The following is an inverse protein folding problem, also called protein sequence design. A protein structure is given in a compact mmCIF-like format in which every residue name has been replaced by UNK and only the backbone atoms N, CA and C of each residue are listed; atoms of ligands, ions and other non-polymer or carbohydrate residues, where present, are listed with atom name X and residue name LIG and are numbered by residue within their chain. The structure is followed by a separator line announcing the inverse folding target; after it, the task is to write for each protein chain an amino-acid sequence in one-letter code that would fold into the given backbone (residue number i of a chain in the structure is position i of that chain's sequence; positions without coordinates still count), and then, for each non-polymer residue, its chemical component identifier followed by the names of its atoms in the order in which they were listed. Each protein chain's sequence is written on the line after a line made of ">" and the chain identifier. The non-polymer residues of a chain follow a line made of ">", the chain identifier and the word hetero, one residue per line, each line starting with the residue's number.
data_IF_733258574304
#
_entry.id   IF_733258574304
#
_cell.length_a   1.000
_cell.length_b   1.000
_cell.length_c   1.000
_cell.angle_alpha   90.00
_cell.angle_beta   90.00
_cell.angle_gamma   90.00
#
_symmetry.space_group_name_H-M   'P 1'
#
loop_
_entity.id
_entity.type
_entity.pdbx_description
1 polymer ?
#
# COMPACT_ATOMS: atom_id res chain seq x y z
N UNK A 1 30.66 -14.34 -71.64
CA UNK A 1 29.76 -13.41 -71.19
C UNK A 1 28.58 -14.12 -70.53
N UNK A 2 28.44 -14.69 -69.42
CA UNK A 2 26.86 -15.52 -69.30
C UNK A 2 26.61 -14.31 -67.73
N UNK A 3 25.17 -14.37 -67.97
CA UNK A 3 24.57 -13.44 -67.25
C UNK A 3 23.95 -15.02 -66.34
N UNK A 4 23.91 -14.32 -64.55
CA UNK A 4 23.41 -14.87 -63.95
C UNK A 4 22.34 -14.11 -63.48
N UNK A 5 20.98 -15.44 -63.34
CA UNK A 5 19.79 -14.42 -62.74
C UNK A 5 19.79 -14.49 -61.38
N UNK A 6 19.15 -13.38 -60.93
CA UNK A 6 18.86 -13.12 -59.06
C UNK A 6 17.85 -13.48 -58.98
N UNK A 7 17.47 -14.50 -58.38
CA UNK A 7 16.42 -15.21 -57.44
C UNK A 7 16.21 -13.80 -56.31
N UNK A 8 14.90 -13.51 -56.69
CA UNK A 8 14.28 -12.75 -56.01
C UNK A 8 13.16 -13.38 -54.93
N UNK A 9 13.52 -13.58 -53.62
CA UNK A 9 12.87 -14.13 -52.75
C UNK A 9 11.71 -13.39 -51.81
N UNK A 10 10.40 -13.30 -52.40
CA UNK A 10 9.99 -12.35 -52.33
C UNK A 10 9.33 -13.22 -50.43
N UNK A 11 9.55 -12.64 -49.35
CA UNK A 11 9.07 -12.99 -48.27
C UNK A 11 7.59 -12.54 -47.99
N UNK A 12 6.40 -13.33 -47.94
CA UNK A 12 5.27 -12.97 -47.93
C UNK A 12 5.34 -13.04 -45.81
N UNK A 13 4.81 -11.41 -45.69
CA UNK A 13 5.08 -11.07 -43.94
C UNK A 13 3.52 -11.39 -44.26
N UNK A 14 3.01 -12.43 -43.53
CA UNK A 14 1.25 -12.41 -42.70
C UNK A 14 1.47 -11.62 -41.78
N UNK A 15 1.00 -10.40 -41.75
CA UNK A 15 0.96 -9.64 -40.78
C UNK A 15 -0.70 -10.11 -39.61
N UNK A 16 -0.11 -11.03 -38.35
CA UNK A 16 -0.96 -11.32 -37.70
C UNK A 16 -1.86 -9.70 -37.48
N UNK A 17 -2.49 -9.44 -37.62
CA UNK A 17 -3.69 -8.37 -36.91
C UNK A 17 -4.09 -8.79 -35.51
N UNK A 18 -3.41 -8.93 -34.91
CA UNK A 18 -3.96 -9.38 -33.18
C UNK A 18 -4.75 -8.06 -32.84
N UNK A 19 -5.53 -8.05 -33.18
CA UNK A 19 -6.82 -7.02 -32.61
C UNK A 19 -6.70 -6.76 -31.10
N UNK A 20 -6.43 -5.14 -30.60
CA UNK A 20 -5.86 -4.84 -29.30
C UNK A 20 -7.09 -4.89 -28.80
N UNK A 21 -7.46 -6.36 -27.79
CA UNK A 21 -8.09 -6.19 -26.75
C UNK A 21 -8.86 -5.56 -26.25
N UNK A 22 -9.74 -5.08 -26.55
CA UNK A 22 -10.78 -3.65 -25.73
C UNK A 22 -10.11 -3.63 -24.35
N UNK A 23 -8.72 -3.31 -24.10
CA UNK A 23 -8.74 -2.45 -22.97
C UNK A 23 -9.94 -1.94 -22.04
N UNK A 24 -10.87 -2.25 -21.23
CA UNK A 24 -11.36 -1.23 -20.73
C UNK A 24 -10.55 0.38 -20.01
N UNK A 25 -10.92 1.08 -20.63
CA UNK A 25 -10.27 2.50 -20.07
C UNK A 25 -10.56 2.57 -18.63
N UNK A 26 -9.44 2.72 -17.50
CA UNK A 26 -9.81 3.85 -16.35
C UNK A 26 -10.89 4.67 -16.26
N UNK A 27 -12.08 4.32 -15.55
CA UNK A 27 -13.41 5.41 -15.23
C UNK A 27 -12.88 5.74 -13.40
N UNK A 28 -12.25 6.82 -13.75
CA UNK A 28 -12.16 7.77 -11.99
C UNK A 28 -13.12 7.09 -11.46
N UNK A 29 -12.50 6.63 -10.26
CA UNK A 29 -13.87 6.53 -8.92
C UNK A 29 -14.10 7.49 -8.16
N UNK A 30 -14.99 7.97 -7.76
CA UNK A 30 -15.25 8.77 -5.97
C UNK A 30 -15.04 8.17 -5.06
N UNK A 31 -14.02 7.77 -4.30
CA UNK A 31 -14.34 7.23 -2.59
C UNK A 31 -15.19 8.72 -1.82
N UNK A 32 -16.14 7.99 -1.38
CA UNK A 32 -16.93 9.13 -0.27
C UNK A 32 -16.03 9.25 0.85
N UNK A 33 -15.88 10.22 1.39
CA UNK A 33 -15.33 10.85 2.70
C UNK A 33 -15.51 9.82 3.96
N UNK A 34 -16.36 9.98 4.26
CA UNK A 34 -17.74 9.69 5.04
C UNK A 34 -17.41 7.73 5.07
N UNK A 35 -17.19 7.05 3.91
CA UNK A 35 -17.01 5.77 4.07
C UNK A 35 -15.48 5.64 4.76
N UNK A 36 -14.37 6.19 4.56
CA UNK A 36 -13.32 5.98 4.90
C UNK A 36 -13.41 6.23 6.40
N UNK A 37 -14.09 7.57 6.62
CA UNK A 37 -14.72 8.06 8.11
C UNK A 37 -14.96 6.96 8.98
N UNK A 38 -16.13 6.14 8.37
CA UNK A 38 -16.61 5.13 9.05
C UNK A 38 -15.48 4.04 9.25
N UNK A 39 -14.63 3.69 8.77
CA UNK A 39 -13.38 2.90 9.05
C UNK A 39 -12.62 3.24 10.02
N UNK A 40 -12.01 4.75 9.84
CA UNK A 40 -11.46 4.80 11.04
C UNK A 40 -12.04 5.17 12.29
N UNK A 41 -13.12 5.80 12.52
CA UNK A 41 -14.38 5.93 13.15
C UNK A 41 -14.40 4.23 14.15
N UNK A 42 -14.62 3.67 13.69
CA UNK A 42 -14.54 1.80 14.06
C UNK A 42 -13.38 1.75 15.05
N UNK A 43 -12.34 1.80 13.71
CA UNK A 43 -10.90 1.32 14.69
C UNK A 43 -10.26 1.88 15.78
N UNK A 44 -10.24 3.72 15.30
CA UNK A 44 -9.48 4.22 16.36
C UNK A 44 -10.47 4.48 17.40
N UNK A 45 -11.93 5.06 17.27
CA UNK A 45 -13.08 5.80 17.83
C UNK A 45 -13.10 4.74 18.43
N UNK A 46 -13.84 3.57 18.50
CA UNK A 46 -14.80 2.68 18.75
C UNK A 46 -13.93 1.18 19.41
N UNK A 47 -12.93 0.95 18.78
CA UNK A 47 -12.27 -0.25 19.03
C UNK A 47 -10.98 0.53 19.96
N UNK A 48 -10.61 1.84 19.51
CA UNK A 48 -8.96 2.95 20.13
C UNK A 48 -7.71 1.48 19.90
N UNK A 49 -7.25 1.88 21.14
CA UNK A 49 -5.81 1.46 21.53
C UNK A 49 -6.21 -0.31 21.17
N UNK A 50 -5.07 -1.12 20.10
CA UNK A 50 -5.55 -2.31 19.43
C UNK A 50 -3.99 -2.81 19.33
N UNK A 51 -3.08 -3.47 20.43
CA UNK A 51 -2.01 -3.94 20.29
C UNK A 51 -2.00 -5.60 21.23
N UNK A 52 -1.10 -6.04 20.99
CA UNK A 52 -0.81 -7.19 21.85
C UNK A 52 -1.26 -7.16 23.44
N UNK A 53 -0.71 -6.28 23.95
CA UNK A 53 -1.00 -5.57 25.32
C UNK A 53 -2.72 -5.08 25.71
N UNK A 54 -3.71 -5.13 24.83
CA UNK A 54 -5.03 -5.25 24.22
C UNK A 54 -5.64 -6.34 23.41
N UNK A 55 -5.70 -7.40 23.55
CA UNK A 55 -5.43 -9.13 23.15
C UNK A 55 -7.16 -8.78 22.43
N UNK A 56 -7.98 -8.24 23.23
CA UNK A 56 -9.34 -8.14 22.98
C UNK A 56 -9.60 -7.24 21.68
N UNK A 57 -8.79 -5.77 21.73
CA UNK A 57 -9.08 -4.46 21.10
C UNK A 57 -8.73 -5.46 19.47
N UNK A 58 -7.14 -5.80 20.08
CA UNK A 58 -6.66 -6.59 18.39
C UNK A 58 -7.68 -7.10 17.61
N UNK A 59 -8.02 -8.26 18.56
CA UNK A 59 -8.77 -9.51 18.09
C UNK A 59 -10.30 -8.52 17.29
N UNK A 60 -11.16 -7.76 17.74
CA UNK A 60 -11.66 -6.85 17.36
C UNK A 60 -11.47 -6.17 16.26
N UNK A 61 -10.57 -5.15 16.37
CA UNK A 61 -9.73 -5.13 14.83
C UNK A 61 -9.96 -6.30 13.56
N UNK A 62 -9.44 -7.48 14.10
CA UNK A 62 -9.59 -8.18 12.92
C UNK A 62 -10.41 -8.80 12.14
N UNK A 63 -11.51 -8.80 13.20
CA UNK A 63 -12.67 -9.42 13.30
C UNK A 63 -13.46 -8.32 12.64
N UNK A 64 -13.45 -7.11 12.65
CA UNK A 64 -13.95 -5.51 11.52
C UNK A 64 -13.33 -6.23 10.40
N UNK A 65 -12.16 -6.08 10.02
CA UNK A 65 -11.99 -6.03 8.92
C UNK A 65 -12.18 -7.41 8.00
N UNK A 66 -12.60 -8.60 8.80
CA UNK A 66 -12.80 -9.48 8.08
C UNK A 66 -14.27 -9.86 7.77
N UNK A 67 -14.95 -9.17 8.27
CA UNK A 67 -16.50 -8.72 8.14
C UNK A 67 -16.55 -7.63 6.91
N UNK A 68 -15.57 -6.74 7.26
CA UNK A 68 -16.24 -5.40 5.86
C UNK A 68 -15.27 -6.63 4.36
N UNK A 69 -14.27 -7.46 4.25
CA UNK A 69 -14.07 -7.99 3.55
C UNK A 69 -15.11 -8.93 3.02
N UNK A 70 -15.77 -9.91 4.00
CA UNK A 70 -16.82 -11.00 3.68
C UNK A 70 -18.19 -10.06 2.95
N UNK A 71 -18.64 -8.91 3.42
CA UNK A 71 -19.82 -7.85 2.92
C UNK A 71 -18.98 -7.68 1.38
N UNK A 72 -17.92 -7.32 1.50
CA UNK A 72 -17.79 -7.14 -0.21
C UNK A 72 -17.60 -8.43 -0.80
N UNK A 73 -17.58 -9.56 -0.72
CA UNK A 73 -18.15 -10.64 -1.45
C UNK A 73 -16.62 -11.61 -1.47
N UNK A 74 -15.50 -11.27 -0.79
CA UNK A 74 -14.25 -12.31 -0.23
C UNK A 74 -14.44 -12.96 0.33
N UNK A 75 -13.59 -14.62 0.52
CA UNK A 75 -12.61 -15.07 1.08
C UNK A 75 -12.13 -14.70 2.24
N UNK A 76 -11.91 -14.81 3.18
CA UNK A 76 -11.09 -13.81 3.92
C UNK A 76 -10.38 -15.71 4.57
N UNK A 77 -8.95 -15.81 4.13
CA UNK A 77 -7.63 -16.35 5.08
C UNK A 77 -7.14 -15.66 5.90
N UNK A 78 -7.10 -16.24 6.57
CA UNK A 78 -6.25 -16.13 8.31
C UNK A 78 -4.76 -17.04 8.18
N UNK A 79 -3.58 -16.16 8.11
CA UNK A 79 -2.16 -16.58 8.14
C UNK A 79 -1.93 -16.71 9.91
N UNK A 80 -2.61 -17.32 10.46
CA UNK A 80 -2.18 -17.72 11.91
C UNK A 80 -0.77 -17.94 12.13
N UNK A 81 -0.25 -17.06 13.36
CA UNK A 81 1.30 -17.64 14.04
C UNK A 81 0.85 -17.70 15.60
N UNK A 82 1.67 -18.35 16.28
CA UNK A 82 2.00 -18.14 17.95
C UNK A 82 2.71 -17.07 18.12
N UNK A 83 2.30 -16.30 18.91
CA UNK A 83 2.89 -15.41 19.66
C UNK A 83 2.84 -15.32 21.04
N UNK A 84 4.06 -15.92 22.44
CA UNK A 84 3.88 -16.41 23.21
C UNK A 84 2.94 -17.36 23.45
N UNK A 85 1.51 -16.84 24.29
CA UNK A 85 0.38 -18.09 24.94
C UNK A 85 -0.89 -17.71 23.94
N UNK A 86 -1.08 -16.36 23.24
CA UNK A 86 -0.99 -15.93 22.19
C UNK A 86 -1.14 -16.18 20.56
N UNK A 87 -2.09 -16.30 19.65
CA UNK A 87 -2.37 -16.40 18.59
C UNK A 87 -2.97 -15.37 17.87
N UNK A 88 -1.98 -14.75 16.64
CA UNK A 88 -2.31 -13.44 16.00
C UNK A 88 -2.83 -14.23 14.83
N UNK A 89 -3.11 -13.07 13.74
CA UNK A 89 -3.35 -13.81 12.32
C UNK A 89 -2.99 -11.75 11.32
N UNK A 90 -2.08 -12.52 10.12
CA UNK A 90 -2.16 -11.23 9.28
C UNK A 90 -3.71 -11.95 8.11
N UNK A 91 -4.66 -10.67 8.09
CA UNK A 91 -5.79 -11.46 7.10
C UNK A 91 -5.61 -10.82 5.98
N UNK A 92 -5.98 -11.76 5.24
CA UNK A 92 -5.79 -12.10 3.06
C UNK A 92 -6.96 -11.42 2.90
N UNK A 93 -7.18 -11.27 1.52
CA UNK A 93 -8.11 -11.24 0.41
C UNK A 93 -7.89 -11.32 -0.89
N UNK A 94 -8.08 -12.41 -1.92
CA UNK A 94 -7.52 -12.34 -3.36
C UNK A 94 -8.14 -12.26 -4.23
N UNK A 95 -7.69 -11.01 -4.96
CA UNK A 95 -8.84 -10.99 -6.55
C UNK A 95 -8.04 -11.95 -7.26
N UNK A 96 -8.17 -12.54 -7.90
CA UNK A 96 -7.25 -13.46 -9.18
C UNK A 96 -7.29 -13.00 -10.18
N UNK A 97 -6.20 -12.77 -10.62
CA UNK A 97 -5.68 -11.93 -12.30
C UNK A 97 -6.45 -12.69 -13.42
N UNK A 98 -6.77 -12.37 -14.51
CA UNK A 98 -7.16 -13.16 -15.90
C UNK A 98 -5.88 -13.36 -16.93
N UNK A 99 -4.92 -12.40 -16.81
CA UNK A 99 -4.23 -12.67 -17.86
C UNK A 99 -2.94 -13.90 -17.10
N UNK A 100 -2.23 -12.79 -16.37
CA UNK A 100 -1.14 -13.31 -15.38
C UNK A 100 -1.74 -13.60 -13.83
N UNK A 101 -2.38 -14.81 -13.86
CA UNK A 101 -2.56 -14.92 -12.47
C UNK A 101 -1.86 -15.30 -10.98
N UNK A 102 -0.38 -15.65 -11.69
CA UNK A 102 0.60 -15.58 -10.97
C UNK A 102 1.52 -14.96 -10.73
N UNK A 103 1.36 -13.48 -11.38
CA UNK A 103 2.03 -12.37 -10.77
C UNK A 103 1.24 -11.38 -9.86
N UNK A 104 1.55 -11.30 -8.80
CA UNK A 104 0.95 -10.70 -7.73
C UNK A 104 0.99 -9.04 -7.38
N UNK A 105 -0.01 -8.10 -7.59
CA UNK A 105 -0.03 -6.81 -6.71
C UNK A 105 -0.30 -6.96 -5.55
N UNK A 106 0.42 -6.45 -4.38
CA UNK A 106 0.32 -6.80 -3.21
C UNK A 106 0.20 -5.28 -2.36
N UNK A 107 -1.03 -5.52 -1.56
CA UNK A 107 -1.58 -3.93 -0.90
C UNK A 107 -1.63 -4.02 0.63
N UNK A 108 -0.60 -3.91 1.23
CA UNK A 108 -0.57 -4.05 2.92
C UNK A 108 -1.25 -2.60 3.38
N UNK A 109 -1.84 -2.87 5.02
CA UNK A 109 -1.65 -2.40 5.96
C UNK A 109 -1.61 -2.96 7.42
N UNK A 110 -1.22 -2.23 8.25
CA UNK A 110 -1.07 -2.73 9.30
C UNK A 110 -2.36 -2.45 10.22
N UNK A 111 -3.00 -3.52 11.23
CA UNK A 111 -4.00 -3.14 11.76
C UNK A 111 -3.69 -2.82 13.31
N UNK A 112 -2.65 -2.91 13.74
CA UNK A 112 -2.26 -2.40 15.25
C UNK A 112 -1.94 -1.25 15.70
N UNK A 113 -1.58 -0.47 16.57
CA UNK A 113 -1.31 0.74 17.16
C UNK A 113 -0.49 0.35 18.09
N UNK A 114 0.27 1.76 18.42
CA UNK A 114 1.62 1.11 19.04
C UNK A 114 0.44 1.91 20.66
N UNK A 115 1.57 1.38 21.59
CA UNK A 115 1.04 1.49 22.79
C UNK A 115 0.73 2.83 23.45
N UNK A 116 -0.54 2.93 23.64
CA UNK A 116 -0.99 4.38 24.13
C UNK A 116 -2.31 5.09 23.37
N UNK A 117 -2.19 4.60 22.09
CA UNK A 117 -2.65 5.43 20.81
C UNK A 117 -3.81 4.86 20.50
N UNK A 118 -4.55 5.29 20.21
CA UNK A 118 -6.15 4.83 19.21
C UNK A 118 -5.60 4.41 18.03
N UNK A 119 -4.71 5.63 17.66
CA UNK A 119 -4.12 4.94 15.86
C UNK A 119 -5.15 5.25 15.15
N UNK A 120 -5.57 6.29 14.86
CA UNK A 120 -6.48 7.39 13.61
C UNK A 120 -5.83 7.26 12.87
N UNK A 121 -4.45 7.96 12.26
CA UNK A 121 -3.51 8.43 11.25
C UNK A 121 -2.80 7.13 11.49
N UNK A 122 -2.31 6.63 12.32
CA UNK A 122 -1.34 5.30 12.43
C UNK A 122 -1.93 4.04 13.00
N UNK A 123 -2.70 2.94 12.65
CA UNK A 123 -2.68 3.00 11.05
C UNK A 123 -4.28 2.89 10.35
N UNK A 124 -5.11 3.09 11.40
CA UNK A 124 -6.60 3.05 10.91
C UNK A 124 -6.87 3.59 9.24
N UNK A 125 -5.72 4.47 9.18
CA UNK A 125 -6.07 5.23 7.58
C UNK A 125 -5.74 4.46 6.56
N UNK A 126 -4.22 3.87 6.91
CA UNK A 126 -3.70 2.54 5.71
C UNK A 126 -4.80 1.43 5.79
N UNK A 127 -5.63 0.88 6.78
CA UNK A 127 -6.79 0.26 7.04
C UNK A 127 -7.92 0.57 5.90
N UNK A 128 -8.16 1.70 6.17
CA UNK A 128 -9.41 2.51 5.79
C UNK A 128 -9.46 2.31 4.09
N UNK A 129 -8.05 2.88 3.61
CA UNK A 129 -7.73 2.44 2.50
C UNK A 129 -7.71 1.49 1.92
N UNK A 130 -7.19 -0.10 2.85
CA UNK A 130 -7.01 -0.98 2.27
C UNK A 130 -8.41 -1.55 1.91
N UNK A 131 -9.48 -1.40 2.54
CA UNK A 131 -11.17 -1.50 2.59
C UNK A 131 -11.23 -1.29 1.49
N UNK A 132 -11.43 0.50 1.06
CA UNK A 132 -12.05 0.41 0.14
C UNK A 132 -11.31 0.74 -1.63
N UNK A 133 -9.66 -0.01 -1.19
CA UNK A 133 -9.19 -0.38 -2.24
C UNK A 133 -9.90 -1.85 -2.52
N UNK A 134 -10.39 -2.70 -1.96
CA UNK A 134 -10.21 -3.56 -2.20
C UNK A 134 -11.42 -3.86 -2.57
N UNK A 135 -12.79 -3.12 -1.72
CA UNK A 135 -14.04 -3.36 -2.51
C UNK A 135 -14.28 -2.49 -3.84
N UNK A 136 -12.81 -1.61 -4.48
CA UNK A 136 -13.43 -1.28 -5.62
C UNK A 136 -12.34 -2.56 -6.92
N UNK A 137 -11.87 -3.27 -6.24
CA UNK A 137 -11.18 -4.16 -7.19
C UNK A 137 -12.01 -5.26 -6.96
N UNK A 138 -12.84 -5.66 -6.42
CA UNK A 138 -14.04 -6.52 -6.57
C UNK A 138 -14.84 -6.52 -7.37
N UNK A 139 -15.01 -5.29 -7.73
CA UNK A 139 -16.07 -5.08 -9.25
C UNK A 139 -15.73 -4.87 -10.43
N UNK A 140 -14.17 -5.12 -10.35
CA UNK A 140 -12.81 -4.81 -11.62
C UNK A 140 -12.44 -6.22 -12.00
N UNK A 141 -11.93 -6.19 -13.08
CA UNK A 141 -11.32 -7.57 -13.52
C UNK A 141 -9.97 -6.45 -13.73
N UNK A 142 -8.64 -7.78 -13.02
CA UNK A 142 -7.51 -7.52 -13.02
C UNK A 142 -6.68 -8.59 -14.19
N UNK A 143 -5.76 -8.00 -14.59
CA UNK A 143 -4.51 -8.83 -15.73
C UNK A 143 -3.94 -9.60 -14.91
N UNK A 144 -2.93 -9.05 -13.69
CA UNK A 144 -2.56 -9.39 -12.65
C UNK A 144 -3.35 -9.86 -11.41
N UNK A 145 -3.18 -10.61 -10.89
CA UNK A 145 -3.42 -11.13 -8.89
C UNK A 145 -3.14 -10.29 -8.44
N UNK A 146 -4.13 -9.06 -7.60
CA UNK A 146 -4.67 -8.49 -6.45
C UNK A 146 -4.43 -8.90 -5.02
N UNK A 147 -3.92 -9.07 -4.22
CA UNK A 147 -3.55 -9.66 -2.78
C UNK A 147 -3.87 -8.27 -2.17
N UNK A 148 -4.76 -8.27 -0.83
CA UNK A 148 -5.02 -7.10 -0.02
C UNK A 148 -4.67 -8.09 1.32
N UNK A 149 -3.59 -7.40 2.01
CA UNK A 149 -3.42 -8.46 3.20
C UNK A 149 -3.40 -7.17 4.44
N UNK A 150 -3.86 -7.30 5.47
CA UNK A 150 -4.19 -6.42 6.92
C UNK A 150 -3.08 -7.63 7.82
N UNK A 151 -1.90 -6.79 8.31
CA UNK A 151 -0.85 -6.89 8.92
C UNK A 151 -1.21 -6.95 10.24
N UNK A 152 -0.49 -7.88 11.03
CA UNK A 152 -0.92 -7.89 12.63
C UNK A 152 0.99 -7.18 13.28
N UNK A 153 0.79 -6.79 14.61
CA UNK A 153 2.17 -6.64 15.05
C UNK A 153 3.34 -5.69 14.73
N UNK A 154 2.84 -4.70 13.85
CA UNK A 154 3.41 -3.85 12.99
C UNK A 154 4.69 -3.03 14.22
N UNK A 155 3.66 -2.45 14.70
CA UNK A 155 4.27 -1.64 16.30
C UNK A 155 4.96 -2.76 17.59
N UNK A 156 6.07 -1.22 18.15
CA UNK A 156 7.12 -1.70 19.12
C UNK A 156 5.72 -2.71 20.12
N UNK A 157 6.16 -4.15 20.65
CA UNK A 157 7.58 -4.23 20.84
C UNK A 157 7.99 -5.38 19.57
N UNK A 158 7.08 -5.56 18.72
CA UNK A 158 7.14 -6.77 17.60
C UNK A 158 8.04 -5.77 16.31
N UNK A 159 8.28 -4.35 16.07
CA UNK A 159 8.87 -3.48 15.57
C UNK A 159 10.13 -4.48 14.66
N UNK A 160 10.29 -4.58 13.60
CA UNK A 160 11.18 -4.96 13.08
C UNK A 160 11.95 -6.30 13.47
N UNK A 161 11.21 -7.03 14.12
CA UNK A 161 11.77 -8.53 15.06
C UNK A 161 10.81 -9.20 13.56
N UNK A 162 11.15 -11.30 13.88
CA UNK A 162 10.73 -11.84 13.30
C UNK A 162 9.32 -12.14 13.46
N UNK A 163 8.37 -11.24 15.11
CA UNK A 163 6.96 -11.64 15.16
C UNK A 163 6.57 -10.48 14.68
N UNK A 164 6.98 -9.61 13.73
CA UNK A 164 6.17 -8.33 13.26
C UNK A 164 5.82 -9.06 11.94
N UNK A 165 3.87 -9.37 11.71
CA UNK A 165 3.17 -10.00 11.01
C UNK A 165 3.90 -9.73 9.20
N UNK A 166 3.81 -8.61 8.98
CA UNK A 166 4.32 -8.42 7.64
C UNK A 166 5.99 -9.38 7.06
N UNK A 167 6.65 -9.64 8.48
CA UNK A 167 7.84 -10.54 8.21
C UNK A 167 7.23 -11.82 7.94
N UNK A 168 6.46 -12.36 8.81
CA UNK A 168 5.82 -13.83 8.70
C UNK A 168 5.58 -13.88 7.54
N UNK A 169 4.83 -12.94 6.98
CA UNK A 169 4.18 -13.18 5.54
C UNK A 169 4.85 -13.42 4.37
N UNK A 170 6.15 -12.40 4.30
CA UNK A 170 6.71 -12.24 3.28
C UNK A 170 8.08 -13.29 2.63
N UNK A 171 8.11 -13.61 4.41
CA UNK A 171 9.11 -15.17 4.66
C UNK A 171 8.72 -16.25 4.01
N UNK A 172 6.81 -16.25 4.13
CA UNK A 172 5.90 -17.78 3.92
C UNK A 172 5.87 -17.31 2.32
N UNK A 173 5.39 -16.14 2.15
CA UNK A 173 5.56 -15.81 0.34
C UNK A 173 6.90 -16.28 -0.10
N UNK A 174 7.87 -15.70 -0.19
CA UNK A 174 9.00 -16.16 -0.34
C UNK A 174 9.14 -17.98 -0.68
N UNK A 175 9.07 -18.70 0.38
CA UNK A 175 8.88 -20.02 0.66
C UNK A 175 8.04 -20.42 -0.22
N UNK A 176 6.83 -19.69 -0.44
CA UNK A 176 5.69 -20.65 -1.20
C UNK A 176 6.55 -20.44 -3.08
N UNK A 177 7.39 -19.26 -2.75
CA UNK A 177 7.64 -19.38 -4.76
C UNK A 177 6.48 -18.09 -5.10
N UNK A 178 6.07 -17.42 -4.31
CA UNK A 178 4.77 -16.23 -4.84
C UNK A 178 5.67 -15.30 -5.83
N UNK A 179 5.67 -14.80 -6.72
CA UNK A 179 5.66 -14.12 -7.92
C UNK A 179 5.35 -12.55 -7.54
N UNK A 180 5.83 -11.82 -6.21
CA UNK A 180 4.92 -10.53 -5.80
C UNK A 180 5.68 -9.74 -6.75
N UNK A 181 5.18 -8.85 -7.56
CA UNK A 181 5.97 -8.15 -8.61
C UNK A 181 6.23 -6.77 -7.84
N UNK A 182 4.63 -6.24 -7.27
CA UNK A 182 4.69 -4.90 -6.62
C UNK A 182 4.24 -5.14 -5.13
N UNK A 183 4.38 -4.58 -3.60
CA UNK A 183 4.19 -4.51 -2.76
C UNK A 183 4.22 -3.02 -2.15
N UNK A 184 2.82 -2.69 -1.80
CA UNK A 184 2.27 -1.21 -1.52
C UNK A 184 1.88 -1.03 -0.29
N UNK A 185 3.09 -0.59 0.93
CA UNK A 185 2.34 -0.45 1.95
C UNK A 185 1.91 0.87 2.32
N UNK A 186 1.09 0.79 2.75
CA UNK A 186 -0.70 1.59 3.24
C UNK A 186 0.16 2.25 4.28
N UNK A 187 0.74 3.50 4.64
CA UNK A 187 1.09 3.67 5.99
C UNK A 187 1.00 5.03 5.84
N UNK A 188 -0.07 5.54 7.66
CA UNK A 188 -0.39 6.80 7.72
C UNK A 188 -0.94 7.95 6.52
N UNK A 189 -1.74 7.58 6.23
CA UNK A 189 -2.56 7.87 5.01
C UNK A 189 -3.47 10.00 4.88
N UNK A 190 -3.58 10.26 6.10
CA UNK A 190 -4.52 11.51 6.94
C UNK A 190 -3.95 12.40 6.90
N UNK A 191 -2.95 12.83 7.57
CA UNK A 191 -2.82 14.09 7.64
C UNK A 191 -1.74 15.15 6.51
N UNK A 192 -2.38 16.16 6.47
CA UNK A 192 -2.33 16.89 5.51
C UNK A 192 -2.26 18.49 5.91
N UNK A 193 -1.47 19.40 5.44
CA UNK A 193 -1.43 20.81 6.00
C UNK A 193 -0.54 21.69 4.95
N UNK A 194 -1.25 23.11 4.97
CA UNK A 194 -0.94 24.13 3.63
C UNK A 194 0.23 25.26 4.35
N UNK A 195 0.37 24.66 5.50
CA UNK A 195 1.09 25.80 6.41
C UNK A 195 2.43 25.50 5.84
N UNK A 196 3.69 26.63 5.72
CA UNK A 196 4.95 26.76 5.83
C UNK A 196 5.43 25.97 6.73
N UNK A 197 6.67 25.44 6.62
CA UNK A 197 7.00 24.53 7.50
C UNK A 197 6.60 22.99 8.40
N UNK A 198 4.99 23.07 7.72
CA UNK A 198 4.75 21.86 8.38
C UNK A 198 5.03 20.39 7.92
N UNK A 199 5.94 20.74 6.76
CA UNK A 199 6.89 18.98 6.37
C UNK A 199 8.32 19.67 7.41
N UNK A 200 8.97 18.58 7.54
CA UNK A 200 10.28 18.14 8.10
C UNK A 200 11.13 17.80 7.65
N UNK A 201 12.36 16.81 8.03
CA UNK A 201 13.47 15.87 6.71
C UNK A 201 13.98 15.32 8.11
N UNK A 202 14.52 14.56 7.65
CA UNK A 202 15.77 14.05 8.08
C UNK A 202 17.32 14.55 8.38
N UNK A 203 17.62 14.16 9.14
CA UNK A 203 19.09 15.04 8.68
C UNK A 203 19.91 14.46 8.14
N UNK A 204 20.61 15.15 6.94
CA UNK A 204 20.91 16.47 6.64
C UNK A 204 19.85 17.16 6.25
N UNK A 205 18.75 17.26 6.99
CA UNK A 205 17.23 18.17 6.15
C UNK A 205 17.37 19.31 5.44
N UNK A 206 18.76 20.15 5.12
CA UNK A 206 18.89 21.23 4.21
C UNK A 206 19.25 20.67 2.87
N UNK A 207 19.45 19.51 2.84
CA UNK A 207 19.66 19.00 1.74
C UNK A 207 17.84 18.24 0.85
N UNK A 208 17.31 18.15 1.77
CA UNK A 208 15.79 17.96 1.54
C UNK A 208 15.21 18.83 0.93
N UNK A 209 15.35 19.77 1.73
CA UNK A 209 14.36 21.03 1.57
C UNK A 209 15.06 21.91 -0.22
N UNK A 210 16.07 21.62 -0.62
CA UNK A 210 16.39 22.09 -1.86
C UNK A 210 15.26 21.46 -2.94
N UNK A 211 15.27 19.96 -2.49
CA UNK A 211 14.36 19.48 -3.24
C UNK A 211 13.11 18.96 -3.11
N UNK A 212 12.47 18.85 -2.33
CA UNK A 212 11.19 18.50 -1.32
C UNK A 212 10.48 19.74 -0.99
N UNK A 213 9.11 20.36 -1.21
CA UNK A 213 8.49 21.74 -0.86
C UNK A 213 8.46 21.60 1.44
N UNK A 214 8.10 22.64 2.01
CA UNK A 214 8.50 22.38 3.13
C UNK A 214 6.87 22.57 3.51
N UNK A 215 5.58 22.43 2.44
CA UNK A 215 4.20 22.26 3.38
C UNK A 215 3.98 20.60 3.23
N UNK A 216 3.54 20.33 3.98
CA UNK A 216 3.05 18.87 4.08
C UNK A 216 1.63 18.38 3.63
N UNK A 217 1.43 18.63 2.28
CA UNK A 217 0.25 18.73 1.54
C UNK A 217 0.07 17.91 0.00
N UNK A 218 1.35 16.73 0.10
CA UNK A 218 1.85 15.88 -0.65
C UNK A 218 1.66 14.36 -0.19
N UNK A 219 1.22 13.24 -0.85
CA UNK A 219 1.71 12.16 -0.46
C UNK A 219 3.07 11.68 -0.72
N UNK A 220 3.97 10.54 -0.57
CA UNK A 220 4.77 10.47 -0.36
C UNK A 220 5.28 9.14 -0.41
N UNK A 221 5.64 8.87 -1.70
CA UNK A 221 6.14 7.13 -2.54
C UNK A 221 7.84 7.35 -1.93
N UNK A 222 7.72 5.79 -1.05
CA UNK A 222 9.03 5.71 -0.44
C UNK A 222 9.27 4.29 -0.84
N UNK A 223 10.97 4.51 -1.76
CA UNK A 223 11.15 2.98 -1.98
C UNK A 223 13.12 2.96 -1.54
N UNK A 224 13.55 1.69 -1.49
CA UNK A 224 15.73 1.86 -1.58
C UNK A 224 15.10 1.77 -3.04
N UNK A 225 16.76 1.39 -3.57
CA UNK A 225 17.06 1.66 -4.54
C UNK A 225 16.89 0.45 -5.75
N UNK A 226 16.95 -0.94 -4.80
CA UNK A 226 16.38 -2.25 -5.53
C UNK A 226 15.11 -1.50 -6.38
N UNK A 227 13.43 -0.99 -5.87
CA UNK A 227 12.94 -1.24 -5.81
C UNK A 227 12.11 0.42 -6.90
N UNK A 228 13.92 1.01 -7.06
CA UNK A 228 13.39 2.08 -7.62
C UNK A 228 12.58 2.47 -9.33
N UNK A 229 12.83 1.10 -9.76
CA UNK A 229 11.68 0.74 -11.31
C UNK A 229 10.10 0.89 -10.85
N UNK A 230 9.84 0.00 -9.54
CA UNK A 230 8.77 0.04 -9.27
C UNK A 230 7.85 1.56 -8.86
N UNK A 231 8.82 2.17 -8.60
CA UNK A 231 8.45 3.55 -7.59
C UNK A 231 8.40 4.49 -8.97
N UNK A 232 9.20 4.46 -9.90
CA UNK A 232 8.54 5.52 -11.54
C UNK A 232 7.31 4.93 -12.00
N UNK A 233 7.10 3.75 -11.90
CA UNK A 233 5.91 3.26 -12.40
C UNK A 233 4.77 3.26 -11.57
N UNK A 234 4.91 3.37 -10.59
CA UNK A 234 3.78 3.60 -9.22
C UNK A 234 3.40 5.30 -9.63
N UNK A 235 4.58 6.05 -9.16
CA UNK A 235 4.35 7.91 -8.93
C UNK A 235 4.03 7.84 -10.85
N UNK A 236 4.49 7.52 -11.91
CA UNK A 236 4.03 8.01 -12.98
C UNK A 236 2.42 7.52 -13.29
N UNK A 237 2.11 6.12 -13.17
CA UNK A 237 0.30 6.12 -12.44
C UNK A 237 -0.58 7.11 -11.65
N UNK A 238 0.12 6.99 -10.78
CA UNK A 238 -0.40 7.87 -9.78
C UNK A 238 -0.60 9.47 -9.85
N UNK A 239 -0.23 10.06 -11.02
CA UNK A 239 0.16 11.15 -11.33
C UNK A 239 -0.83 10.95 -12.70
N UNK A 240 -1.04 10.31 -13.65
CA UNK A 240 -1.75 10.17 -14.50
C UNK A 240 -3.49 9.65 -14.60
N UNK A 241 -3.55 9.50 -13.05
CA UNK A 241 -5.08 9.46 -12.72
C UNK A 241 -5.49 10.00 -11.12
N UNK A 242 -5.24 11.25 -10.45
CA UNK A 242 -4.66 12.16 -9.66
C UNK A 242 -4.18 13.76 -9.72
N UNK A 243 -4.80 14.42 -9.42
CA UNK A 243 -4.45 15.96 -9.21
C UNK A 243 -3.56 16.14 -8.01
N UNK A 244 -4.07 15.41 -6.98
CA UNK A 244 -3.48 15.07 -5.34
C UNK A 244 -1.88 15.46 -5.48
N UNK A 245 -0.94 16.21 -5.31
CA UNK A 245 0.28 16.15 -4.97
C UNK A 245 0.80 15.14 -4.10
N UNK A 246 2.08 14.46 -5.32
CA UNK A 246 3.25 13.32 -4.82
C UNK A 246 4.41 14.08 -4.95
N UNK A 247 5.15 13.17 -4.20
CA UNK A 247 6.52 13.07 -4.37
C UNK A 247 6.85 11.91 -3.79
N UNK A 248 8.22 11.92 -4.23
CA UNK A 248 8.65 10.61 -4.29
C UNK A 248 10.36 10.66 -4.31
N UNK A 249 10.96 8.95 -3.22
CA UNK A 249 12.18 9.28 -2.74
C UNK A 249 12.83 7.63 -2.86
N UNK A 250 13.73 7.49 -3.82
CA UNK A 250 14.69 6.53 -3.57
C UNK A 250 15.62 6.22 -2.70
N UNK A 251 16.05 5.56 -2.17
CA UNK A 251 17.69 5.76 -1.07
C UNK A 251 17.79 4.83 -0.07
N UNK A 252 18.68 5.10 0.32
CA UNK A 252 19.08 3.89 1.29
C UNK A 252 17.93 3.50 2.54
N UNK A 253 18.01 2.47 3.08
CA UNK A 253 17.41 1.74 4.05
C UNK A 253 17.75 2.70 5.21
N UNK A 254 19.28 2.72 5.40
CA UNK A 254 19.55 3.24 6.42
C UNK A 254 18.74 4.48 6.92
N UNK A 255 18.36 5.61 6.42
CA UNK A 255 18.04 6.76 6.26
C UNK A 255 17.01 6.85 7.27
N UNK A 256 16.48 7.13 8.47
CA UNK A 256 15.27 6.71 9.35
C UNK A 256 14.10 7.32 8.72
N UNK A 257 13.24 6.05 9.13
CA UNK A 257 11.75 6.29 8.81
C UNK A 257 12.02 5.68 6.91
N UNK A 258 12.70 5.48 6.54
CA UNK A 258 12.68 5.04 5.34
C UNK A 258 12.09 3.15 5.08
N UNK A 259 12.48 2.28 5.93
CA UNK A 259 12.09 0.63 6.25
C UNK A 259 11.26 0.86 7.44
N UNK A 260 10.81 1.93 7.56
CA UNK A 260 9.93 2.01 9.37
C UNK A 260 8.32 1.52 8.34
N UNK A 261 8.08 0.40 8.41
CA UNK A 261 6.92 0.11 8.05
C UNK A 261 6.82 -1.29 6.88
N UNK A 262 5.83 -2.11 6.69
CA UNK A 262 5.43 -3.16 6.62
C UNK A 262 5.93 -3.92 5.01
N UNK A 263 6.29 -2.53 4.37
CA UNK A 263 7.52 -2.79 2.90
C UNK A 263 8.75 -3.29 3.05
N UNK A 264 9.48 -3.07 4.42
CA UNK A 264 10.77 -3.38 4.49
C UNK A 264 11.14 -5.04 4.93
N UNK A 265 9.54 -5.57 5.31
CA UNK A 265 9.82 -7.01 5.25
C UNK A 265 10.00 -7.62 4.00
N UNK A 266 9.22 -7.02 2.57
CA UNK A 266 9.15 -7.33 2.01
C UNK A 266 10.58 -7.30 0.84
N UNK A 267 11.21 -5.82 1.39
CA UNK A 267 12.69 -5.82 0.75
C UNK A 267 13.77 -6.66 1.79
N UNK A 268 13.18 -7.25 2.70
CA UNK A 268 14.39 -8.56 3.11
C UNK A 268 13.86 -9.77 2.49
N UNK A 269 13.18 -9.66 2.08
CA UNK A 269 13.22 -11.35 0.85
C UNK A 269 13.21 -11.15 -0.63
N UNK A 270 13.58 -9.91 -0.70
CA UNK A 270 14.01 -9.53 -2.07
C UNK A 270 12.70 -9.41 -3.25
N UNK A 271 11.91 -8.71 -2.58
CA UNK A 271 10.73 -8.49 -3.33
C UNK A 271 10.74 -7.06 -3.68
N UNK A 272 10.14 -6.26 -4.67
CA UNK A 272 10.14 -5.22 -5.22
C UNK A 272 8.88 -4.68 -4.26
N UNK A 273 9.17 -3.44 -3.29
CA UNK A 273 8.30 -2.84 -2.05
C UNK A 273 7.95 -1.45 -2.32
N UNK A 274 7.27 -0.62 -1.80
CA UNK A 274 6.88 0.74 -1.36
C UNK A 274 6.47 1.23 -0.37
N UNK A 275 6.36 2.31 0.61
CA UNK A 275 5.81 2.73 1.30
C UNK A 275 4.98 4.03 0.53
N UNK A 276 4.10 4.18 0.67
CA UNK A 276 2.70 5.10 0.56
C UNK A 276 2.50 6.09 1.81
N UNK A 277 3.16 7.35 2.03
CA UNK A 277 2.89 7.83 3.19
C UNK A 277 2.46 9.39 3.21
N UNK A 278 2.02 9.83 4.54
CA UNK A 278 1.87 11.27 4.94
C UNK A 278 3.41 11.65 5.25
N UNK A 279 4.49 10.73 5.79
CA UNK A 279 5.18 11.22 6.22
C UNK A 279 5.09 10.79 7.76
N UNK A 280 4.24 10.84 8.40
CA UNK A 280 4.20 10.02 10.10
C UNK A 280 4.66 11.00 10.79
N UNK A 281 5.93 10.50 11.21
CA UNK A 281 7.13 11.57 12.19
C UNK A 281 7.31 12.77 11.80
N UNK A 282 7.70 12.99 10.59
CA UNK A 282 8.24 14.60 10.09
C UNK A 282 7.07 15.26 9.35
N UNK A 283 5.69 14.80 9.65
CA UNK A 283 4.91 16.06 9.19
C UNK A 283 3.82 15.85 10.58
N UNK A 284 2.90 14.84 11.42
CA UNK A 284 2.04 14.75 11.93
C UNK A 284 2.57 15.04 13.12
N UNK A 285 1.76 15.51 14.32
CA UNK A 285 2.49 15.98 15.43
C UNK A 285 1.62 15.02 16.95
N UNK A 286 1.01 14.37 16.26
CA UNK A 286 0.27 13.60 17.51
C UNK A 286 0.79 12.26 16.95
N UNK A 287 1.48 11.70 16.05
CA UNK A 287 2.31 10.73 16.10
C UNK A 287 2.35 9.82 16.92
N UNK A 288 2.21 8.65 17.30
CA UNK A 288 2.56 7.64 18.58
C UNK A 288 1.92 8.15 19.98
N UNK A 289 0.53 8.97 19.83
CA UNK A 289 0.28 9.79 20.83
C UNK A 289 -1.15 9.13 21.12
N UNK A 290 -1.71 9.38 22.27
CA UNK A 290 -3.12 9.50 22.52
C UNK A 290 -3.69 10.28 21.84
N UNK A 291 -3.17 11.29 21.38
CA UNK A 291 -4.19 12.39 20.27
C UNK A 291 -4.33 12.06 18.97
N UNK A 292 -3.82 10.95 18.78
CA UNK A 292 -3.88 10.47 17.31
C UNK A 292 -5.42 9.55 17.19
N UNK A 293 -6.75 10.91 17.04
CA UNK A 293 -7.72 10.34 16.89
C UNK A 293 -8.10 10.88 15.80
N UNK A 294 -9.72 10.05 15.67
CA UNK A 294 -10.33 10.07 14.18
C UNK A 294 -10.67 11.99 13.59
N UNK A 295 -10.83 12.50 14.35
CA UNK A 295 -11.17 14.16 14.46
C UNK A 295 -9.70 14.70 13.86
N UNK A 296 -8.65 14.00 13.89
CA UNK A 296 -6.94 14.81 13.10
C UNK A 296 -6.79 14.81 11.89
N UNK A 297 -8.07 13.31 11.47
CA UNK A 297 -7.45 13.01 10.03
C UNK A 297 -8.63 13.82 9.15
N UNK A 298 -7.85 14.17 7.96
CA UNK A 298 -8.39 15.04 6.68
C UNK A 298 -8.96 13.57 5.74
N UNK A 299 -10.19 13.65 5.86
CA UNK A 299 -11.11 12.74 5.17
C UNK A 299 -11.04 13.05 3.28
N UNK A 300 -11.01 14.39 3.24
CA UNK A 300 -10.93 14.81 2.02
C UNK A 300 -9.65 14.83 1.09
N UNK A 301 -8.95 15.18 1.88
CA UNK A 301 -7.53 14.58 1.40
C UNK A 301 -7.24 13.57 1.04
N UNK A 302 -7.59 12.76 2.11
CA UNK A 302 -7.42 10.90 2.14
C UNK A 302 -8.08 10.03 1.44
N UNK A 303 -9.28 10.79 0.43
CA UNK A 303 -10.62 10.20 -0.17
C UNK A 303 -9.74 10.93 -1.84
N UNK A 304 -8.78 11.83 -1.70
CA UNK A 304 -7.97 12.21 -3.26
C UNK A 304 -7.22 11.05 -3.32
N UNK A 305 -6.17 10.81 -2.59
CA UNK A 305 -5.33 9.93 -1.89
C UNK A 305 -5.58 8.79 -2.81
N UNK A 306 -6.80 8.19 -2.16
CA UNK A 306 -7.16 6.51 -2.37
C UNK A 306 -7.98 6.66 -3.99
N UNK A 307 -8.10 8.06 -4.37
CA UNK A 307 -8.78 7.77 -5.86
C UNK A 307 -7.60 7.61 -6.12
N UNK A 308 -6.63 8.37 -6.57
CA UNK A 308 -5.25 8.02 -7.20
C UNK A 308 -4.55 6.22 -6.95
N UNK A 309 -4.71 5.97 -5.65
CA UNK A 309 -4.38 4.87 -5.81
C UNK A 309 -5.14 3.74 -6.54
N UNK A 310 -6.49 3.75 -6.51
CA UNK A 310 -6.95 2.83 -7.23
C UNK A 310 -6.91 3.09 -8.38
N UNK A 311 -7.06 4.19 -9.06
CA UNK A 311 -6.19 4.58 -10.30
C UNK A 311 -4.79 3.72 -10.76
N UNK A 312 -4.03 4.11 -9.78
CA UNK A 312 -2.12 3.83 -9.71
C UNK A 312 -2.87 2.08 -9.77
N UNK A 313 -3.03 1.36 -8.64
CA UNK A 313 -3.39 -0.25 -8.96
C UNK A 313 -4.19 -0.64 -10.01
N UNK A 314 -4.91 0.01 -10.38
CA UNK A 314 -5.69 -0.36 -12.15
C UNK A 314 -4.43 -0.76 -12.95
N UNK A 315 -3.39 0.22 -12.96
CA UNK A 315 -2.55 -0.20 -13.78
C UNK A 315 -1.23 -0.69 -13.60
N UNK A 316 -0.82 -0.99 -12.83
CA UNK A 316 0.01 -1.76 -12.34
C UNK A 316 -0.22 -3.42 -12.29
N UNK A 317 -1.82 -3.09 -12.53
CA UNK A 317 -2.47 -4.95 -12.82
C UNK A 317 -2.87 -5.51 -13.72
N UNK A 318 -2.09 -4.17 -14.77
CA UNK A 318 -2.69 -4.59 -16.34
C UNK A 318 -1.73 -5.75 -16.76
#
# INVERSE_FOLDING_TARGET
>A
MLARPTLVIALLATSVNMSPSSQEAWTPVTIPPDALRAHVQALAGEIGERNTFRPQALRRAADYIERAWRTQGYAVTRQEYALGPDTWANLEITRRGRENPDDVILVGAHYDSVIGSPGANDNATGVAALLELSRLAAARAQGKTVRFVAFVNEEPPHFQTAQMGSHVYAKQARARGDRIRAMLSLETLGYYSEASGSQVFPFPSVLYRLFYPDRGNFVLFVSNLGSRPLLRQAVESFRAQSDFPVESIATFELVPGVDWSDHGSFWAEGYPALMVTDTALYRYPYYHTEQDTPEKVNYGALARVVDGLAGMLWALGR
#
